data_IF_296735150104
#
_entry.id   IF_296735150104
#
_cell.length_a   1.000
_cell.length_b   1.000
_cell.length_c   1.000
_cell.angle_alpha   90.00
_cell.angle_beta   90.00
_cell.angle_gamma   90.00
#
_symmetry.space_group_name_H-M   'P 1'
#
loop_
_entity.id
_entity.type
_entity.pdbx_description
1 polymer ?
#
# COMPACT_ATOMS: atom_id res chain seq x y z
N UNK A 1 9.20 8.32 13.23
CA UNK A 1 8.30 7.51 12.59
C UNK A 1 8.86 6.32 12.21
N UNK A 2 8.44 5.04 12.87
CA UNK A 2 9.33 3.84 12.27
C UNK A 2 8.21 3.66 11.50
N UNK A 3 9.23 2.77 9.95
CA UNK A 3 8.03 2.98 8.53
C UNK A 3 9.17 1.33 8.14
N UNK A 4 8.48 0.04 7.73
CA UNK A 4 9.31 -0.88 6.96
C UNK A 4 9.29 -0.79 5.88
N UNK A 5 9.93 -1.82 4.75
CA UNK A 5 10.32 -1.92 3.75
C UNK A 5 10.63 -3.29 3.22
N UNK A 6 10.07 -3.94 1.80
CA UNK A 6 10.80 -5.19 1.88
C UNK A 6 11.86 -4.32 0.55
N UNK A 7 12.80 -5.40 0.63
CA UNK A 7 13.81 -5.11 -0.28
C UNK A 7 14.57 -7.09 -0.81
N UNK A 8 14.98 -6.45 -2.27
CA UNK A 8 15.97 -8.15 -2.34
C UNK A 8 17.67 -7.35 -1.90
N UNK A 9 18.26 -8.49 -1.44
CA UNK A 9 19.88 -8.68 -1.06
C UNK A 9 20.84 -8.57 -2.28
N UNK A 10 22.15 -8.29 -2.28
CA UNK A 10 22.58 -9.01 -3.90
C UNK A 10 22.72 -10.08 -4.37
N UNK A 11 22.06 -10.92 -3.55
CA UNK A 11 21.77 -12.35 -3.82
C UNK A 11 20.67 -12.12 -4.75
N UNK A 12 19.44 -12.01 -4.41
CA UNK A 12 17.68 -11.69 -4.53
C UNK A 12 17.13 -12.23 -3.62
N UNK A 13 17.69 -12.34 -2.68
CA UNK A 13 17.05 -13.05 -1.51
C UNK A 13 16.15 -12.00 -1.06
N UNK A 14 15.23 -12.26 -0.44
CA UNK A 14 14.25 -11.23 0.30
C UNK A 14 14.58 -10.61 1.29
N UNK A 15 14.35 -9.26 1.85
CA UNK A 15 15.13 -9.17 3.25
C UNK A 15 13.94 -8.01 3.42
N UNK A 16 13.83 -7.76 5.17
CA UNK A 16 13.05 -6.57 5.63
C UNK A 16 14.00 -5.22 5.88
N UNK A 17 13.73 -4.15 5.85
CA UNK A 17 14.27 -2.92 5.87
C UNK A 17 13.06 -2.48 6.95
N UNK A 18 14.10 -1.59 7.69
CA UNK A 18 13.39 -0.83 8.62
C UNK A 18 13.98 0.71 9.10
N UNK A 19 12.99 1.81 8.45
CA UNK A 19 13.49 2.86 9.09
C UNK A 19 12.69 3.05 10.16
N UNK A 20 14.08 3.49 11.51
CA UNK A 20 14.02 3.17 12.93
C UNK A 20 14.40 4.73 13.52
N UNK A 21 14.13 5.55 13.83
CA UNK A 21 14.85 6.70 14.46
C UNK A 21 15.69 7.40 13.42
N UNK A 22 15.12 7.13 11.90
CA UNK A 22 15.51 8.21 11.05
C UNK A 22 16.76 7.52 9.96
N UNK A 23 17.07 6.47 10.26
CA UNK A 23 18.31 5.33 9.92
C UNK A 23 17.29 3.98 9.47
N UNK A 24 18.09 3.67 8.15
CA UNK A 24 17.77 2.29 7.46
C UNK A 24 18.47 0.96 8.14
N UNK A 25 17.81 0.24 8.38
CA UNK A 25 18.55 -0.89 9.19
C UNK A 25 18.13 -2.26 8.16
N UNK A 26 19.22 -3.12 8.06
CA UNK A 26 18.22 -4.47 7.66
C UNK A 26 17.87 -5.22 8.74
N UNK A 27 16.67 -5.55 8.69
CA UNK A 27 15.68 -5.88 10.06
C UNK A 27 15.60 -7.56 9.96
N UNK A 28 15.67 -8.03 8.71
CA UNK A 28 15.68 -9.43 8.82
C UNK A 28 17.45 -9.78 9.56
N UNK A 29 18.16 -9.52 9.37
CA UNK A 29 19.34 -9.87 10.07
C UNK A 29 19.49 -9.15 11.55
N UNK A 30 18.88 -8.04 11.94
CA UNK A 30 18.80 -7.57 13.27
C UNK A 30 17.80 -8.40 14.32
N UNK A 31 16.64 -9.62 13.13
CA UNK A 31 15.27 -10.58 13.67
C UNK A 31 16.71 -11.75 13.78
N UNK A 32 17.86 -11.96 13.63
CA UNK A 32 18.10 -13.02 13.33
C UNK A 32 19.37 -13.10 14.73
N UNK A 33 19.62 -11.99 14.59
CA UNK A 33 20.52 -11.51 15.84
C UNK A 33 20.19 -11.90 17.41
N UNK A 34 18.97 -11.15 17.37
CA UNK A 34 17.85 -10.65 18.45
C UNK A 34 17.64 -11.90 19.07
N UNK A 35 16.91 -12.77 18.22
CA UNK A 35 16.68 -14.59 18.26
C UNK A 35 17.76 -15.15 19.18
N UNK A 36 18.75 -14.95 18.74
CA UNK A 36 20.35 -15.74 19.36
C UNK A 36 20.39 -14.64 20.79
N UNK A 37 20.23 -13.59 20.91
CA UNK A 37 20.70 -13.17 22.06
C UNK A 37 19.22 -13.22 23.43
N UNK A 38 18.42 -13.62 22.80
CA UNK A 38 17.45 -13.89 23.93
C UNK A 38 16.94 -15.56 23.93
N UNK A 39 18.42 -16.55 23.05
CA UNK A 39 18.11 -17.57 23.20
C UNK A 39 16.58 -17.73 23.23
N UNK A 40 16.04 -17.56 21.93
CA UNK A 40 14.36 -17.79 21.45
C UNK A 40 14.78 -18.83 20.45
N UNK A 41 14.57 -20.12 20.35
CA UNK A 41 14.61 -21.19 19.13
C UNK A 41 12.75 -20.96 18.84
N UNK A 42 12.39 -20.74 19.46
CA UNK A 42 10.61 -20.72 18.52
C UNK A 42 10.65 -19.71 18.32
N UNK A 43 11.15 -18.50 17.97
CA UNK A 43 10.69 -17.43 17.02
C UNK A 43 11.21 -17.72 16.03
N UNK A 44 10.12 -17.07 14.96
CA UNK A 44 9.57 -17.64 13.43
C UNK A 44 11.00 -17.00 12.80
N UNK A 45 11.29 -17.52 11.49
CA UNK A 45 12.04 -16.99 10.14
C UNK A 45 11.11 -15.88 10.05
N UNK A 46 11.85 -14.87 9.58
CA UNK A 46 11.45 -13.62 9.61
C UNK A 46 11.49 -13.29 7.41
N UNK A 47 11.08 -13.97 6.19
CA UNK A 47 12.37 -13.98 5.24
C UNK A 47 11.73 -12.89 4.38
N UNK A 48 10.44 -12.70 4.32
CA UNK A 48 9.74 -11.14 4.10
C UNK A 48 8.73 -10.69 4.68
N UNK A 49 8.15 -9.41 4.93
CA UNK A 49 7.81 -8.42 5.45
C UNK A 49 6.17 -8.77 5.43
N UNK A 50 5.12 -9.58 4.88
CA UNK A 50 4.42 -9.89 4.77
C UNK A 50 3.93 -11.00 6.19
N UNK A 51 4.95 -11.72 6.00
CA UNK A 51 4.89 -12.77 7.23
C UNK A 51 5.04 -12.22 8.91
N UNK A 52 5.74 -10.84 8.80
CA UNK A 52 5.75 -10.13 9.71
C UNK A 52 4.18 -10.10 10.02
N UNK A 53 3.23 -9.29 9.12
CA UNK A 53 2.13 -9.19 9.10
C UNK A 53 0.75 -10.29 9.69
N UNK A 54 1.15 -11.29 8.86
CA UNK A 54 0.57 -12.67 8.78
C UNK A 54 0.80 -13.74 10.24
N UNK A 55 1.79 -13.27 11.28
CA UNK A 55 1.99 -13.61 12.27
C UNK A 55 1.69 -12.72 13.62
N UNK A 56 0.97 -11.47 13.25
CA UNK A 56 1.11 -10.32 14.28
C UNK A 56 2.08 -9.85 14.79
N UNK A 57 3.45 -9.66 14.09
CA UNK A 57 4.10 -9.41 14.44
C UNK A 57 5.16 -7.87 14.13
N UNK A 58 4.03 -7.17 13.06
CA UNK A 58 4.30 -6.13 12.43
C UNK A 58 3.56 -4.92 13.42
N UNK A 59 4.43 -4.59 14.88
CA UNK A 59 4.30 -3.52 15.34
C UNK A 59 5.36 -2.89 15.86
N UNK A 60 5.14 -1.49 15.98
CA UNK A 60 6.23 -1.01 16.40
C UNK A 60 6.98 -1.01 17.66
N UNK A 61 6.25 -1.88 18.77
CA UNK A 61 6.69 -2.40 19.38
C UNK A 61 7.69 -3.45 19.56
N UNK A 62 7.79 -4.16 18.58
CA UNK A 62 8.53 -5.71 17.99
C UNK A 62 10.07 -4.91 17.71
N UNK A 63 9.56 -3.63 16.55
CA UNK A 63 11.01 -3.13 15.96
C UNK A 63 11.81 -2.01 17.28
N UNK A 64 11.01 -2.12 18.36
CA UNK A 64 11.72 -1.10 19.33
C UNK A 64 12.21 -2.30 19.86
N UNK A 65 11.35 -3.28 20.76
CA UNK A 65 12.63 -4.13 21.30
C UNK A 65 13.66 -4.90 20.85
N UNK A 66 13.08 -4.87 19.51
CA UNK A 66 14.87 -5.46 18.52
C UNK A 66 15.77 -4.74 18.77
N UNK A 67 15.58 -3.61 18.56
CA UNK A 67 16.70 -2.36 18.07
C UNK A 67 17.23 -1.64 19.48
N UNK A 68 16.22 -1.68 20.64
CA UNK A 68 16.83 -1.49 22.07
C UNK A 68 17.69 -2.44 22.72
N UNK A 69 17.15 -3.75 22.14
CA UNK A 69 17.82 -4.88 22.84
C UNK A 69 19.26 -4.88 22.15
N UNK A 70 19.32 -4.85 20.97
CA UNK A 70 20.24 -4.74 20.30
C UNK A 70 21.32 -3.73 20.70
N UNK A 71 21.19 -2.50 21.35
CA UNK A 71 21.63 -1.52 21.25
C UNK A 71 23.07 -2.05 22.70
N UNK A 72 22.40 -2.87 23.75
CA UNK A 72 23.03 -3.27 24.72
C UNK A 72 24.50 -4.14 24.73
N UNK A 73 24.11 -4.71 22.95
CA UNK A 73 25.15 -6.05 22.81
C UNK A 73 26.38 -5.21 21.81
N UNK A 74 25.64 -4.39 21.01
CA UNK A 74 26.25 -4.13 19.77
C UNK A 74 26.31 -2.97 19.46
N UNK A 75 27.01 -2.40 18.57
CA UNK A 75 26.97 -1.29 17.87
C UNK A 75 25.84 -1.53 16.74
N UNK A 76 25.00 -0.72 16.33
CA UNK A 76 23.88 -0.94 14.85
C UNK A 76 24.28 -0.57 13.55
N UNK A 77 26.01 0.09 13.76
CA UNK A 77 26.58 0.44 12.64
C UNK A 77 26.35 -1.04 11.31
N UNK A 78 27.16 -1.91 11.96
CA UNK A 78 26.75 -3.41 10.78
C UNK A 78 25.55 -3.56 10.60
N UNK A 79 24.29 -3.07 10.58
CA UNK A 79 22.97 -3.49 10.42
C UNK A 79 22.63 -2.39 9.04
N UNK A 80 22.81 -1.12 9.44
CA UNK A 80 22.87 0.04 8.52
C UNK A 80 22.67 -0.50 7.17
N UNK A 81 21.42 0.21 6.54
CA UNK A 81 21.79 -0.16 5.04
C UNK A 81 22.73 1.44 4.52
N UNK A 82 23.98 0.82 4.12
CA UNK A 82 24.90 1.63 3.49
C UNK A 82 24.70 1.89 2.35
N UNK A 83 23.71 1.43 1.51
CA UNK A 83 23.69 2.13 0.09
C UNK A 83 21.52 1.85 -0.18
N UNK A 84 21.53 2.48 -0.77
CA UNK A 84 20.08 2.53 -1.87
C UNK A 84 20.05 0.95 -1.94
N UNK A 85 18.62 0.71 -1.83
CA UNK A 85 18.10 -0.79 -1.88
C UNK A 85 17.04 -0.80 -3.18
N UNK A 86 16.96 -1.82 -3.71
CA UNK A 86 15.80 -1.66 -4.51
C UNK A 86 14.74 -2.48 -3.79
N UNK A 87 13.53 -1.47 -3.65
CA UNK A 87 12.14 -1.93 -2.97
C UNK A 87 11.52 -2.91 -3.21
N UNK A 88 11.08 -3.60 -3.10
CA UNK A 88 9.83 -4.73 -3.07
C UNK A 88 8.47 -4.01 -2.87
N UNK A 89 7.46 -4.75 -3.24
CA UNK A 89 6.22 -4.57 -3.16
C UNK A 89 6.05 -4.59 -1.33
N UNK A 90 5.49 -3.90 -0.68
CA UNK A 90 5.82 -4.65 0.95
C UNK A 90 4.78 -5.26 1.82
N UNK A 91 3.66 -6.20 0.71
CA UNK A 91 3.02 -7.31 0.35
C UNK A 91 3.24 -7.86 -0.81
N UNK A 92 4.13 -8.59 -1.47
CA UNK A 92 4.44 -9.15 -2.49
C UNK A 92 3.12 -10.44 -2.74
N UNK A 93 2.09 -10.70 -2.01
CA UNK A 93 1.52 -12.20 -2.60
C UNK A 93 0.02 -11.71 -1.78
N UNK A 94 -0.37 -10.58 -2.09
CA UNK A 94 -2.00 -10.25 -1.19
C UNK A 94 -3.30 -11.55 -1.70
N UNK A 95 -4.05 -12.31 -0.56
CA UNK A 95 -4.86 -13.43 -1.41
C UNK A 95 -5.52 -12.49 -2.38
N UNK A 96 -6.26 -10.77 -2.29
CA UNK A 96 -6.82 -10.49 -2.90
C UNK A 96 -6.47 -9.01 -2.58
N UNK A 97 -6.74 -8.01 -3.35
CA UNK A 97 -6.86 -6.21 -3.58
C UNK A 97 -8.17 -5.64 -3.72
N UNK A 98 -8.31 -5.06 -3.07
CA UNK A 98 -10.25 -4.57 -3.19
C UNK A 98 -9.58 -3.07 -3.20
N UNK A 99 -10.60 -2.27 -4.00
CA UNK A 99 -10.35 -0.91 -4.14
C UNK A 99 -11.73 -0.63 -4.23
N UNK A 100 -12.01 0.50 -3.62
CA UNK A 100 -13.15 1.30 -3.15
C UNK A 100 -13.20 2.68 -4.60
N UNK A 101 -14.35 2.79 -5.20
CA UNK A 101 -14.45 3.44 -6.13
C UNK A 101 -15.52 4.40 -5.70
N UNK A 102 -15.10 5.48 -6.37
CA UNK A 102 -15.71 6.80 -6.26
C UNK A 102 -16.16 7.59 -4.18
N UNK A 103 -15.11 7.67 -3.31
CA UNK A 103 -15.01 7.57 -2.31
C UNK A 103 -15.03 8.68 -1.84
N UNK A 104 -14.15 9.86 -2.96
CA UNK A 104 -14.35 11.06 -3.03
C UNK A 104 -15.30 11.85 -4.13
N UNK A 105 -16.07 12.87 -2.76
CA UNK A 105 -17.17 13.68 -4.24
C UNK A 105 -16.69 14.37 -4.94
N UNK A 106 -15.60 14.91 -5.11
CA UNK A 106 -14.77 15.85 -6.06
C UNK A 106 -14.93 15.01 -7.47
N UNK A 107 -13.85 13.92 -7.10
CA UNK A 107 -13.72 12.62 -8.05
C UNK A 107 -14.84 12.69 -8.95
N UNK A 108 -16.18 12.04 -8.01
CA UNK A 108 -17.35 11.51 -8.39
C UNK A 108 -17.84 12.70 -9.24
N UNK A 109 -17.49 13.81 -9.13
CA UNK A 109 -18.37 14.71 -10.01
C UNK A 109 -17.65 14.58 -11.20
N UNK A 110 -16.33 15.16 -10.85
CA UNK A 110 -15.46 15.31 -12.32
C UNK A 110 -15.19 13.74 -13.09
N UNK A 111 -15.98 13.00 -12.67
CA UNK A 111 -15.90 11.58 -13.97
C UNK A 111 -17.74 11.71 -14.42
N UNK A 112 -18.16 12.61 -13.92
CA UNK A 112 -20.15 12.93 -14.33
C UNK A 112 -20.55 11.77 -13.53
N UNK A 113 -20.28 11.18 -12.67
CA UNK A 113 -20.70 9.96 -11.47
C UNK A 113 -21.64 10.31 -10.81
N UNK A 114 -22.66 9.88 -10.49
CA UNK A 114 -22.93 10.43 -9.26
C UNK A 114 -22.47 9.68 -8.00
N UNK A 115 -22.12 10.57 -6.79
CA UNK A 115 -21.92 9.66 -5.51
C UNK A 115 -21.94 8.68 -5.07
N UNK A 116 -21.23 7.67 -4.57
CA UNK A 116 -21.68 6.32 -4.38
C UNK A 116 -22.77 6.84 -2.82
N UNK A 117 -24.56 6.64 -3.47
CA UNK A 117 -25.69 6.58 -2.93
C UNK A 117 -25.79 5.92 -1.64
N UNK A 118 -25.25 5.84 -0.33
CA UNK A 118 -25.44 5.06 0.87
C UNK A 118 -24.71 3.54 0.99
N UNK A 119 -23.45 2.96 -0.01
CA UNK A 119 -22.99 2.06 -0.16
C UNK A 119 -21.96 2.52 -1.19
N UNK A 120 -20.56 1.89 -0.04
CA UNK A 120 -19.33 1.96 -1.08
C UNK A 120 -19.49 0.59 -2.51
N UNK A 121 -18.96 1.59 -3.68
CA UNK A 121 -18.50 0.85 -4.75
C UNK A 121 -17.47 -0.14 -4.25
N UNK A 122 -17.40 -1.19 -4.82
CA UNK A 122 -16.07 -1.71 -5.18
C UNK A 122 -15.25 -2.82 -5.72
N UNK A 123 -14.19 -2.82 -6.19
CA UNK A 123 -13.96 -4.22 -7.30
C UNK A 123 -12.93 -4.57 -6.93
N UNK A 124 -12.21 -5.61 -7.54
CA UNK A 124 -11.07 -6.22 -7.28
C UNK A 124 -9.82 -5.69 -8.62
N UNK A 125 -8.50 -6.15 -8.21
CA UNK A 125 -7.44 -5.87 -8.89
C UNK A 125 -6.99 -7.55 -9.31
N UNK A 126 -5.95 -7.94 -10.14
CA UNK A 126 -5.70 -8.83 -9.97
C UNK A 126 -4.33 -8.99 -9.29
N UNK A 127 -3.62 -9.87 -8.40
CA UNK A 127 -2.64 -9.68 -7.99
C UNK A 127 -1.59 -9.58 -8.96
N UNK A 128 -1.31 -10.03 -10.11
CA UNK A 128 -0.53 -9.74 -11.58
C UNK A 128 -0.48 -8.30 -11.51
N UNK A 129 -0.95 -7.48 -11.13
CA UNK A 129 -0.92 -5.98 -11.38
C UNK A 129 0.07 -5.10 -10.86
N UNK A 130 0.46 -5.89 -9.11
CA UNK A 130 1.11 -5.32 -8.23
C UNK A 130 2.66 -5.47 -8.66
N UNK A 131 2.82 -4.10 -8.48
CA UNK A 131 4.62 -3.58 -8.88
C UNK A 131 5.27 -2.77 -7.66
N UNK A 132 5.93 -3.06 -7.62
CA UNK A 132 7.30 -1.74 -6.87
C UNK A 132 7.12 -0.49 -7.36
N UNK A 133 7.85 0.45 -6.41
CA UNK A 133 8.59 2.26 -6.45
C UNK A 133 9.67 1.64 -7.58
N UNK A 134 9.80 2.13 -8.29
CA UNK A 134 10.80 2.52 -9.05
C UNK A 134 10.64 1.34 -10.92
N UNK A 135 9.95 0.16 -10.51
CA UNK A 135 9.24 -0.21 -11.60
C UNK A 135 8.39 0.15 -12.44
N UNK A 136 8.67 -0.21 -13.74
CA UNK A 136 7.67 0.69 -14.92
C UNK A 136 6.24 0.41 -14.85
N UNK A 137 5.39 1.20 -15.23
CA UNK A 137 4.01 1.25 -15.76
C UNK A 137 3.96 1.16 -17.15
N UNK A 138 3.54 -0.35 -17.62
CA UNK A 138 3.24 -0.36 -18.69
C UNK A 138 2.32 -0.18 -19.86
N UNK A 139 2.12 0.83 -20.19
CA UNK A 139 1.00 1.45 -21.14
C UNK A 139 0.66 0.17 -22.22
N UNK A 140 -0.90 -0.57 -22.01
CA UNK A 140 -0.95 -1.28 -23.08
C UNK A 140 -1.23 -0.95 -24.93
N UNK A 141 -0.95 -1.79 -25.74
CA UNK A 141 -1.38 -1.21 -27.10
C UNK A 141 -3.17 -1.40 -27.30
N UNK A 142 -3.42 0.00 -27.59
CA UNK A 142 -4.84 -0.47 -28.19
C UNK A 142 -5.61 -0.24 -27.32
N UNK A 143 -5.76 0.24 -26.30
CA UNK A 143 -6.78 0.20 -24.85
C UNK A 143 -6.76 1.74 -24.31
N UNK A 144 -6.55 2.94 -25.15
CA UNK A 144 -6.60 4.31 -25.25
C UNK A 144 -6.25 5.27 -24.02
N UNK A 145 -6.86 5.79 -23.28
CA UNK A 145 -6.94 6.58 -22.44
C UNK A 145 -5.98 5.90 -20.95
N UNK A 146 -4.93 5.84 -20.25
CA UNK A 146 -4.57 5.47 -19.13
C UNK A 146 -4.55 6.49 -18.04
N UNK A 147 -5.22 6.55 -16.97
CA UNK A 147 -5.06 7.21 -16.12
C UNK A 147 -4.41 6.63 -14.84
N UNK A 148 -3.52 7.68 -13.90
CA UNK A 148 -3.35 7.86 -12.52
C UNK A 148 -4.16 7.51 -11.50
N UNK A 149 -4.05 7.55 -10.73
CA UNK A 149 -5.15 7.39 -9.56
C UNK A 149 -4.47 7.14 -7.76
N UNK A 150 -4.01 8.16 -7.10
CA UNK A 150 -3.59 8.23 -5.89
C UNK A 150 -4.01 7.86 -4.57
N UNK A 151 -4.06 6.86 -4.02
CA UNK A 151 -4.66 6.45 -2.89
C UNK A 151 -3.90 6.11 -1.47
N UNK A 152 -4.47 6.30 -0.66
CA UNK A 152 -4.16 5.76 0.66
C UNK A 152 -4.80 4.48 0.51
N UNK A 153 -3.83 2.71 0.79
CA UNK A 153 -3.81 1.67 1.35
C UNK A 153 -3.76 1.19 2.50
N UNK A 154 -4.69 0.27 3.00
CA UNK A 154 -4.47 -0.18 3.91
C UNK A 154 -4.25 -1.84 4.06
N UNK A 155 -3.29 -2.53 4.98
CA UNK A 155 -3.06 -4.11 4.51
C UNK A 155 -3.95 -4.65 6.01
N UNK A 156 -4.48 -5.56 6.21
CA UNK A 156 -5.23 -6.07 7.06
C UNK A 156 -3.96 -6.93 7.65
N UNK A 157 -4.30 -7.05 8.86
CA UNK A 157 -3.32 -7.58 9.90
C UNK A 157 -4.30 -9.07 10.96
N UNK A 158 -5.55 -8.39 10.90
CA UNK A 158 -6.29 -10.09 11.49
C UNK A 158 -7.25 -10.13 10.44
N UNK A 159 -7.80 -11.64 10.76
CA UNK A 159 -8.51 -12.41 9.68
C UNK A 159 -9.84 -11.68 10.29
N UNK A 160 -10.79 -10.86 9.69
CA UNK A 160 -11.91 -9.88 9.81
C UNK A 160 -13.07 -10.70 8.76
N UNK A 161 -14.04 -10.39 9.63
CA UNK A 161 -15.58 -11.44 9.21
C UNK A 161 -16.59 -10.71 9.59
N UNK A 162 -16.62 -10.43 9.28
CA UNK A 162 -18.67 -9.78 9.54
C UNK A 162 -17.90 -8.75 11.04
N UNK A 163 -16.60 -7.51 10.72
CA UNK A 163 -16.59 -7.03 11.83
C UNK A 163 -17.73 -5.25 11.91
N UNK A 164 -18.28 -5.13 13.38
CA UNK A 164 -18.50 -3.78 12.92
C UNK A 164 -17.39 -3.01 13.16
N UNK A 165 -17.82 -1.93 12.22
CA UNK A 165 -16.65 -0.49 12.05
C UNK A 165 -15.61 -0.11 13.27
N UNK A 166 -16.55 0.19 14.82
CA UNK A 166 -15.98 0.73 15.74
C UNK A 166 -14.57 -0.06 16.07
N UNK A 167 -14.48 -1.39 15.74
CA UNK A 167 -13.59 -2.64 16.06
C UNK A 167 -12.30 -2.77 14.53
N UNK A 168 -12.88 -2.35 13.72
CA UNK A 168 -12.06 -2.12 12.19
C UNK A 168 -10.69 -1.80 12.39
N UNK A 169 -10.01 -0.49 12.99
CA UNK A 169 -8.87 -0.34 13.31
C UNK A 169 -8.04 -1.90 13.76
N UNK A 170 -8.68 -2.28 14.84
CA UNK A 170 -8.11 -3.35 15.49
C UNK A 170 -7.49 -4.46 14.17
N UNK A 171 -8.19 -4.29 13.25
CA UNK A 171 -7.89 -5.63 11.73
C UNK A 171 -6.78 -4.84 11.09
N UNK A 172 -5.84 -3.84 11.24
CA UNK A 172 -5.44 -2.92 10.33
C UNK A 172 -3.67 -3.50 10.80
N UNK A 173 -2.81 -3.80 10.02
CA UNK A 173 -1.39 -4.13 10.14
C UNK A 173 -1.22 -2.88 9.99
N UNK A 174 -0.96 -1.51 9.08
CA UNK A 174 -1.01 -0.54 8.54
C UNK A 174 -1.13 -0.41 7.43
N UNK A 175 -0.32 0.91 7.33
CA UNK A 175 -0.74 2.15 5.66
C UNK A 175 0.37 1.81 5.17
N UNK A 176 0.02 2.09 3.62
CA UNK A 176 0.72 2.54 2.59
C UNK A 176 0.31 3.19 0.85
N UNK A 177 0.88 3.23 -0.05
CA UNK A 177 1.03 4.42 -0.74
C UNK A 177 0.23 3.18 -1.88
N UNK A 178 -0.88 3.34 -2.69
CA UNK A 178 -1.07 3.00 -4.13
C UNK A 178 -1.58 3.53 -5.27
N UNK A 179 -1.07 3.29 -6.36
CA UNK A 179 -1.36 3.88 -7.64
C UNK A 179 -2.30 2.69 -8.43
N UNK A 180 -4.05 3.21 -8.22
CA UNK A 180 -4.94 2.46 -9.23
C UNK A 180 -5.39 2.85 -10.36
N UNK A 181 -3.80 2.55 -11.34
CA UNK A 181 -3.81 2.69 -12.58
C UNK A 181 -4.80 2.61 -13.43
N UNK A 182 -5.31 3.42 -14.44
CA UNK A 182 -6.97 2.94 -14.79
C UNK A 182 -6.95 2.68 -16.35
N UNK A 183 -7.25 1.70 -16.79
CA UNK A 183 -7.48 2.11 -18.68
C UNK A 183 -9.09 2.37 -18.72
N UNK A 184 -8.77 3.80 -18.87
CA UNK A 184 -10.24 4.76 -18.53
C UNK A 184 -11.30 4.33 -19.47
N UNK A 185 -11.22 4.34 -20.62
CA UNK A 185 -11.76 4.02 -22.55
C UNK A 185 -12.28 3.06 -21.93
N UNK A 186 -11.52 1.36 -21.58
CA UNK A 186 -12.46 0.65 -21.28
C UNK A 186 -13.28 0.47 -20.01
N UNK A 187 -12.79 0.98 -18.82
CA UNK A 187 -13.55 1.16 -18.03
C UNK A 187 -15.15 1.73 -18.14
N UNK A 188 -15.39 2.88 -18.85
CA UNK A 188 -16.28 3.86 -19.16
C UNK A 188 -16.84 2.38 -20.25
N UNK A 189 -16.57 1.55 -21.52
CA UNK A 189 -17.24 1.00 -21.98
C UNK A 189 -17.93 -0.23 -21.08
N UNK A 190 -16.71 -0.81 -20.63
CA UNK A 190 -17.54 -1.79 -19.60
C UNK A 190 -18.34 -1.33 -18.38
N UNK A 191 -18.64 -0.34 -18.22
CA UNK A 191 -19.58 0.42 -17.37
C UNK A 191 -21.33 0.25 -18.13
N UNK A 192 -20.77 1.12 -19.34
CA UNK A 192 -21.91 1.04 -20.67
C UNK A 192 -22.52 -0.37 -20.98
N UNK A 193 -21.65 -1.37 -20.83
CA UNK A 193 -21.90 -2.56 -21.18
C UNK A 193 -22.55 -3.54 -19.74
N UNK A 194 -22.54 -2.90 -18.79
CA UNK A 194 -22.78 -3.00 -17.36
C UNK A 194 -21.67 -4.81 -16.67
N UNK A 195 -20.72 -4.70 -17.80
CA UNK A 195 -19.20 -5.19 -17.22
C UNK A 195 -18.87 -4.56 -16.03
N UNK A 196 -18.11 -5.81 -15.03
CA UNK A 196 -17.47 -5.25 -13.70
C UNK A 196 -16.10 -4.29 -14.16
N UNK A 197 -15.28 -3.72 -13.28
CA UNK A 197 -14.19 -2.32 -13.81
C UNK A 197 -13.08 -3.76 -13.61
N UNK A 198 -12.73 -4.90 -13.45
CA UNK A 198 -11.83 -5.33 -13.17
C UNK A 198 -10.67 -5.76 -13.97
N UNK A 199 -11.70 -5.91 -15.24
CA UNK A 199 -9.80 -5.99 -16.54
C UNK A 199 -9.42 -4.57 -16.67
N UNK A 200 -10.35 -3.44 -16.50
CA UNK A 200 -9.47 -1.94 -16.54
C UNK A 200 -8.87 -1.74 -16.00
N UNK A 201 -8.38 -2.63 -14.62
CA UNK A 201 -7.94 -2.22 -13.46
C UNK A 201 -6.48 -3.30 -13.43
N UNK A 202 -6.92 -3.66 -14.07
CA UNK A 202 -5.73 -5.37 -13.71
C UNK A 202 -4.74 -6.11 -14.87
N UNK A 203 -4.25 -4.79 -15.44
CA UNK A 203 -3.51 -5.08 -16.77
C UNK A 203 -1.88 -5.06 -15.46
N UNK A 204 -1.38 -6.17 -15.81
CA UNK A 204 -0.07 -6.15 -15.33
C UNK A 204 0.84 -4.41 -15.14
N UNK A 205 1.65 -4.86 -14.13
CA UNK A 205 2.17 -2.84 -13.56
C UNK A 205 0.62 -2.16 -13.43
N UNK A 206 -0.53 -2.53 -13.16
CA UNK A 206 -1.89 -1.69 -13.07
C UNK A 206 -1.61 -1.23 -11.50
N UNK A 207 -1.07 -1.61 -10.89
CA UNK A 207 -1.08 -1.63 -9.21
C UNK A 207 0.06 -1.17 -8.81
N UNK A 208 0.83 -0.45 -9.00
CA UNK A 208 2.02 0.44 -7.76
C UNK A 208 1.84 0.42 -6.83
N UNK A 209 2.44 -0.06 -5.85
CA UNK A 209 2.87 -0.42 -4.02
C UNK A 209 3.77 0.35 -3.18
N UNK A 210 3.67 0.65 -2.30
CA UNK A 210 4.64 1.30 -1.77
C UNK A 210 5.01 2.31 -1.24
N UNK A 211 6.58 2.93 -0.82
CA UNK A 211 7.32 1.62 -1.02
C UNK A 211 7.80 1.47 0.60
N UNK A 212 7.14 2.03 1.02
CA UNK A 212 7.04 1.66 2.59
C UNK A 212 5.44 1.05 3.14
N UNK A 213 5.88 -0.16 4.42
CA UNK A 213 4.49 0.02 5.45
C UNK A 213 4.73 0.67 6.81
N UNK A 214 3.86 1.26 6.88
CA UNK A 214 3.55 2.17 8.08
C UNK A 214 2.80 1.51 9.05
N UNK A 215 3.26 0.94 10.19
CA UNK A 215 2.56 0.55 11.27
C UNK A 215 1.11 0.91 11.49
N UNK A 216 -0.10 0.82 11.57
CA UNK A 216 -1.05 1.40 11.96
C UNK A 216 -0.69 2.45 13.55
N UNK A 217 0.20 1.80 14.52
CA UNK A 217 0.21 3.05 15.50
C UNK A 217 1.07 4.46 15.42
N UNK A 218 1.58 4.52 14.13
CA UNK A 218 2.29 5.50 13.61
C UNK A 218 1.14 6.12 12.86
N UNK A 219 0.33 5.54 13.03
CA UNK A 219 -0.90 6.48 11.68
C UNK A 219 -2.13 6.78 12.82
N UNK A 220 -2.08 7.30 13.73
CA UNK A 220 -3.34 7.21 14.96
C UNK A 220 -4.52 8.55 14.20
N UNK A 221 -4.42 8.75 12.91
CA UNK A 221 -5.49 9.64 12.29
C UNK A 221 -5.61 9.16 10.45
N UNK A 222 -5.96 7.77 10.20
CA UNK A 222 -6.01 7.92 8.69
C UNK A 222 -6.87 8.73 7.36
N UNK A 223 -7.95 9.82 8.77
CA UNK A 223 -8.63 10.54 7.81
C UNK A 223 -8.36 11.52 8.00
N UNK A 224 -7.12 12.01 8.17
CA UNK A 224 -6.59 13.54 8.26
C UNK A 224 -4.94 13.51 7.50
N UNK A 225 -5.01 12.73 6.13
CA UNK A 225 -3.69 12.24 5.59
C UNK A 225 -4.09 13.17 4.22
N UNK A 226 -2.47 14.33 4.01
CA UNK A 226 -2.86 14.59 2.37
C UNK A 226 -1.81 13.83 1.68
N UNK A 227 -2.70 13.80 -0.04
CA UNK A 227 -2.09 13.21 -0.64
C UNK A 227 -1.95 13.73 -1.93
N UNK A 228 -0.70 13.64 -2.86
CA UNK A 228 -0.58 14.09 -3.56
C UNK A 228 0.29 13.48 -4.76
N UNK A 229 -0.15 13.74 -6.14
CA UNK A 229 0.39 12.76 -7.30
C UNK A 229 0.62 14.11 -8.07
N UNK A 230 2.48 13.99 -8.85
CA UNK A 230 2.77 14.64 -9.56
C UNK A 230 2.93 13.84 -11.15
N UNK A 231 3.06 13.93 -12.10
CA UNK A 231 3.55 13.82 -13.85
C UNK A 231 4.51 14.74 -13.70
N UNK A 232 5.50 14.18 -14.48
CA UNK A 232 6.96 15.33 -14.58
C UNK A 232 6.87 16.57 -13.83
N UNK A 233 7.04 16.20 -12.59
CA UNK A 233 7.47 17.27 -11.84
C UNK A 233 5.68 18.45 -11.50
N UNK A 234 4.71 17.73 -12.57
CA UNK A 234 4.03 18.72 -12.13
C UNK A 234 2.72 18.31 -11.17
N UNK A 235 1.98 18.94 -9.95
CA UNK A 235 1.03 18.13 -9.73
C UNK A 235 -0.14 18.19 -10.35
N UNK A 236 -0.74 16.65 -10.14
CA UNK A 236 -2.11 16.44 -10.95
C UNK A 236 -2.84 16.36 -10.15
N UNK A 237 -3.07 15.65 -9.01
CA UNK A 237 -3.79 15.65 -7.90
C UNK A 237 -3.32 15.85 -6.69
N UNK A 238 -4.18 16.01 -5.54
CA UNK A 238 -3.86 16.84 -4.59
C UNK A 238 -5.29 16.65 -3.79
N UNK A 239 -5.06 16.03 -2.50
CA UNK A 239 -6.43 15.83 -1.67
C UNK A 239 -5.83 15.72 -0.14
N UNK A 240 -6.82 15.57 0.44
CA UNK A 240 -7.16 15.14 1.99
C UNK A 240 -7.99 13.31 1.88
N UNK A 241 -7.65 12.35 3.01
CA UNK A 241 -8.46 11.54 3.29
C UNK A 241 -9.88 11.90 4.12
N UNK A 242 -9.94 13.08 5.09
CA UNK A 242 -10.41 13.86 5.15
C UNK A 242 -12.07 13.99 3.86
N UNK A 243 -11.83 13.85 3.14
CA UNK A 243 -12.51 14.16 2.39
C UNK A 243 -13.50 12.94 1.97
N UNK A 244 -12.71 11.45 2.69
CA UNK A 244 -13.79 10.13 1.90
C UNK A 244 -14.94 10.45 2.18
N UNK A 245 -15.98 10.26 1.25
CA UNK A 245 -17.14 9.66 1.89
C UNK A 245 -17.53 8.69 2.74
N UNK A 246 -16.76 7.42 3.11
CA UNK A 246 -16.74 6.61 3.68
C UNK A 246 -15.36 6.54 4.33
N UNK A 247 -15.53 6.54 5.52
CA UNK A 247 -13.99 6.32 6.47
C UNK A 247 -13.30 4.97 6.45
N UNK A 248 -12.14 4.53 6.60
CA UNK A 248 -11.37 3.84 6.34
C UNK A 248 -11.90 2.80 7.30
N UNK A 249 -12.63 2.78 8.68
CA UNK A 249 -13.02 1.65 9.25
C UNK A 249 -14.44 1.14 9.32
N UNK A 250 -15.35 2.54 8.34
CA UNK A 250 -16.27 1.43 7.84
C UNK A 250 -16.10 0.76 6.15
N UNK A 251 -15.00 0.95 5.25
CA UNK A 251 -14.77 0.53 4.46
C UNK A 251 -14.50 -0.55 4.82
N UNK A 252 -13.25 -0.90 5.89
CA UNK A 252 -13.22 -2.57 6.34
C UNK A 252 -14.47 -3.64 6.82
N UNK A 253 -15.26 -2.41 7.77
CA UNK A 253 -16.33 -3.08 8.26
C UNK A 253 -17.35 -3.75 7.14
N UNK A 254 -17.42 -2.63 5.81
CA UNK A 254 -18.54 -3.06 4.73
C UNK A 254 -18.01 -4.13 3.83
N UNK A 255 -17.00 -4.04 3.42
CA UNK A 255 -16.03 -5.30 3.06
C UNK A 255 -16.13 -6.50 3.76
N UNK A 256 -15.70 -6.66 4.79
CA UNK A 256 -15.78 -7.69 5.61
C UNK A 256 -17.19 -8.75 5.62
N UNK A 257 -18.20 -8.01 5.70
CA UNK A 257 -19.83 -8.92 5.31
C UNK A 257 -19.99 -9.52 4.00
N UNK A 258 -19.24 -9.31 3.04
CA UNK A 258 -18.90 -10.40 1.63
C UNK A 258 -17.81 -10.79 1.67
N UNK A 259 -16.67 -10.70 2.33
CA UNK A 259 -15.90 -11.48 2.08
C UNK A 259 -15.07 -11.24 3.67
N UNK A 260 -14.58 -12.66 3.61
CA UNK A 260 -13.49 -12.79 4.68
C UNK A 260 -12.17 -12.23 4.23
N UNK A 261 -11.71 -11.03 5.00
CA UNK A 261 -10.61 -10.73 5.04
C UNK A 261 -9.22 -11.33 5.84
N UNK A 262 -8.41 -11.51 4.89
CA UNK A 262 -7.19 -12.03 5.54
C UNK A 262 -5.85 -11.46 5.50
N UNK A 263 -5.07 -11.28 6.46
CA UNK A 263 -3.58 -10.41 6.62
C UNK A 263 -3.02 -10.92 6.16
N UNK A 264 -2.51 -9.74 5.56
CA UNK A 264 -1.83 -9.28 4.06
C UNK A 264 -2.89 -8.98 3.04
N UNK A 265 -4.25 -9.06 3.22
CA UNK A 265 -5.09 -8.44 2.15
C UNK A 265 -4.98 -6.34 1.76
N UNK A 266 -4.93 -6.40 0.75
CA UNK A 266 -4.83 -5.18 0.43
C UNK A 266 -5.84 -4.27 0.13
N UNK A 267 -6.63 -3.44 1.08
CA UNK A 267 -7.73 -2.34 0.70
C UNK A 267 -7.06 -1.19 -0.12
N UNK A 268 -7.66 -0.58 -1.31
CA UNK A 268 -7.04 0.77 -1.75
C UNK A 268 -8.34 1.73 -1.73
N UNK A 269 -8.61 2.68 -0.82
CA UNK A 269 -9.61 3.56 -0.30
C UNK A 269 -10.32 4.55 -1.37
N UNK A 270 -9.56 4.50 -2.63
CA UNK A 270 -10.34 5.52 -3.63
C UNK A 270 -9.55 6.65 -3.97
N UNK A 271 -9.60 7.42 -4.73
CA UNK A 271 -8.54 8.56 -4.99
C UNK A 271 -9.50 9.65 -4.99
N UNK A 272 -8.65 10.95 -4.73
CA UNK A 272 -9.28 11.89 -4.78
C UNK A 272 -9.13 12.88 -6.39
N UNK A 273 -10.38 13.69 -6.36
CA UNK A 273 -9.73 14.60 -7.87
C UNK A 273 -8.70 14.92 -8.76
N UNK A 274 -8.82 15.32 -9.93
CA UNK A 274 -7.56 15.50 -10.66
C UNK A 274 -6.84 14.34 -11.24
N UNK A 275 -7.52 13.26 -11.46
CA UNK A 275 -7.70 12.05 -12.12
C UNK A 275 -6.96 12.74 -14.16
N UNK A 276 -5.99 12.07 -14.29
CA UNK A 276 -5.42 12.03 -15.89
C UNK A 276 -4.38 11.07 -16.43
N UNK A 277 -4.23 11.59 -17.76
CA UNK A 277 -4.03 10.96 -18.71
C UNK A 277 -1.93 10.51 -18.29
N UNK A 278 -1.74 9.60 -18.52
CA UNK A 278 -0.32 9.20 -18.57
C UNK A 278 -0.01 8.75 -19.73
N UNK A 279 1.25 8.54 -20.46
CA UNK A 279 1.69 8.04 -21.73
C UNK A 279 3.51 7.60 -21.51
N UNK A 280 3.87 7.13 -22.09
CA UNK A 280 5.16 6.70 -22.39
C UNK A 280 6.33 7.78 -22.25
N UNK A 281 7.24 7.72 -21.83
CA UNK A 281 8.22 8.93 -21.13
C UNK A 281 7.84 9.73 -20.07
N UNK A 282 6.39 9.30 -19.12
CA UNK A 282 5.97 10.25 -18.01
C UNK A 282 6.86 9.57 -16.99
N UNK A 283 7.05 10.01 -15.63
CA UNK A 283 7.32 9.47 -14.69
C UNK A 283 6.00 10.65 -13.60
N UNK A 284 5.55 9.04 -12.56
CA UNK A 284 4.61 9.45 -11.78
C UNK A 284 5.11 9.51 -10.26
N UNK A 285 5.23 10.25 -9.63
CA UNK A 285 5.30 10.61 -7.49
C UNK A 285 3.94 10.51 -7.00
N UNK A 286 3.46 9.54 -6.57
CA UNK A 286 2.78 9.49 -5.76
C UNK A 286 3.20 10.09 -4.51
N UNK A 287 2.43 10.84 -3.06
CA UNK A 287 2.82 10.50 -1.95
C UNK A 287 1.83 10.87 -0.95
N UNK A 288 2.30 10.49 0.47
CA UNK A 288 1.32 10.84 1.28
C UNK A 288 2.05 11.63 2.42
N UNK A 289 1.93 12.32 3.52
CA UNK A 289 2.59 13.17 4.08
C UNK A 289 3.23 12.10 5.27
N UNK A 290 4.22 11.81 5.28
CA UNK A 290 4.75 10.52 6.83
C UNK A 290 5.58 9.69 5.96
N UNK A 291 4.62 9.42 4.26
CA UNK A 291 4.78 7.60 3.87
C UNK A 291 5.98 7.85 3.04
N UNK A 292 6.64 9.17 2.31
CA UNK A 292 7.36 9.02 1.38
C UNK A 292 7.09 8.86 0.08
N UNK A 293 7.75 8.38 -0.64
CA UNK A 293 7.11 8.64 -2.47
C UNK A 293 7.28 7.39 -3.11
N UNK A 294 6.26 7.09 -3.44
CA UNK A 294 5.74 5.73 -4.65
C UNK A 294 6.65 6.59 -6.40
N UNK A 295 7.51 6.57 -6.91
CA UNK A 295 7.70 6.97 -8.22
C UNK A 295 7.54 5.63 -9.06
N UNK A 296 6.87 5.85 -10.14
CA UNK A 296 7.04 4.95 -11.24
C UNK A 296 7.15 5.71 -12.69
N UNK A 297 8.31 5.09 -13.51
CA UNK A 297 7.85 5.63 -14.61
C UNK A 297 7.52 5.17 -15.73
N UNK A 298 6.79 5.21 -16.65
CA UNK A 298 5.68 5.06 -17.70
C UNK A 298 6.30 4.47 -19.20
N UNK A 299 6.27 3.26 -19.03
CA UNK A 299 7.04 2.93 -20.93
C UNK A 299 5.78 2.31 -21.51
#
# INVERSE_FOLDING_TARGET
MTRAFAFLDKKNFPQIGVEWSGVQYNFSRAWEIFKQIKLDRSAPDLPFLQLMVELDLFHVETFDEVFTTLKDYRPLDDLRLKQEVRKQPPISRPQKILCIGRNYLEHAKELGNQPAAGEPVFFGKAVSSLIAAEEAVRIPRQHGRIDHEVELALVIGKTASNIAAQYAGDFIAGYTILNDVTARELQKKDAAANLPWFRAKSFDTFCPVGPFLIPSENVPNPQALNLQLTVNDQVRQKGSTADMIFPVTELVSYLSRFCTLQPGDIIATGTPSGVGPIQPGDTMVASIEGFGELMNPVV
#
